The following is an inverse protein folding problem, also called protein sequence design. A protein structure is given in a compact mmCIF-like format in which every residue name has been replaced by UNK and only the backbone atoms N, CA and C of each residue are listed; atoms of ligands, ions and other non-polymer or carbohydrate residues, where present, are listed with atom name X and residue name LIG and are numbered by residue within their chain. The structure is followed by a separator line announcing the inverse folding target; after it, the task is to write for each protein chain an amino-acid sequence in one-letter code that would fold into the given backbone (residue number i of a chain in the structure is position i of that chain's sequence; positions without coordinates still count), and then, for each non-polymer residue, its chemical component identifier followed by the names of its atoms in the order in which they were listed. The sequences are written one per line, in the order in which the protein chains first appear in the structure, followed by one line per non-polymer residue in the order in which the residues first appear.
data_IF_511172861297
#
_entry.id   IF_511172861297
#
_cell.length_a   1.000
_cell.length_b   1.000
_cell.length_c   1.000
_cell.angle_alpha   90.00
_cell.angle_beta   90.00
_cell.angle_gamma   90.00
#
_symmetry.space_group_name_H-M   'P 1'
#
loop_
_entity.id
_entity.type
_entity.pdbx_description
1 polymer ?
#
# COMPACT_ATOMS: atom_id res chain seq x y z
N UNK A 1 -16.27 -12.96 4.60
CA UNK A 1 -17.01 -14.43 5.57
C UNK A 1 -15.70 -14.82 5.09
N UNK A 2 -15.44 -15.42 3.63
CA UNK A 2 -14.62 -16.32 3.78
C UNK A 2 -13.57 -16.20 2.40
N UNK A 3 -12.40 -15.59 2.81
CA UNK A 3 -11.37 -15.38 2.25
C UNK A 3 -10.84 -16.72 2.19
N UNK A 4 -10.78 -17.63 1.30
CA UNK A 4 -9.59 -18.52 0.75
C UNK A 4 -8.29 -18.79 0.07
N UNK A 5 -7.87 -17.46 1.15
CA UNK A 5 -5.98 -17.20 -0.08
C UNK A 5 -5.81 -18.85 -0.61
N UNK A 6 -4.68 -18.31 -1.51
CA UNK A 6 -4.44 -19.03 -2.61
C UNK A 6 -4.78 -19.33 -4.23
N UNK A 7 -4.71 -20.82 -4.60
CA UNK A 7 -5.36 -20.82 -5.72
C UNK A 7 -6.36 -20.19 -6.25
N UNK A 8 -7.27 -20.20 -5.44
CA UNK A 8 -8.61 -19.87 -6.05
C UNK A 8 -8.88 -17.72 -5.53
N UNK A 9 -8.25 -17.14 -4.22
CA UNK A 9 -8.35 -15.99 -4.06
C UNK A 9 -6.36 -15.66 -4.22
N UNK A 10 -5.64 -15.22 -5.35
CA UNK A 10 -4.64 -15.56 -5.04
C UNK A 10 -4.33 -13.53 -4.80
N UNK A 11 -4.88 -13.01 -4.83
CA UNK A 11 -5.03 -11.25 -3.96
C UNK A 11 -6.16 -10.91 -3.48
N UNK A 12 -5.77 -9.72 -2.88
CA UNK A 12 -6.67 -9.55 -1.93
C UNK A 12 -6.66 -7.27 -2.60
N UNK A 13 -7.55 -7.08 -2.07
CA UNK A 13 -7.87 -5.81 -2.23
C UNK A 13 -7.40 -4.68 -1.11
N UNK A 14 -6.51 -3.62 -0.94
CA UNK A 14 -6.39 -3.06 -0.01
C UNK A 14 -6.77 -1.96 0.39
N UNK A 15 -7.32 -1.22 -0.61
CA UNK A 15 -7.45 0.26 -1.12
C UNK A 15 -8.38 0.27 -2.25
N UNK A 16 -9.30 0.86 -2.30
CA UNK A 16 -10.50 1.66 -2.97
C UNK A 16 -11.33 3.40 -2.28
N UNK A 17 -11.84 3.25 -3.12
CA UNK A 17 -13.10 4.51 -2.27
C UNK A 17 -13.56 4.28 -1.23
N UNK A 18 -13.66 3.50 -0.85
CA UNK A 18 -14.31 2.82 0.62
C UNK A 18 -13.23 2.62 1.58
N UNK A 19 -11.93 2.96 1.11
CA UNK A 19 -10.83 3.04 2.31
C UNK A 19 -9.93 2.05 2.53
N UNK A 20 -9.01 1.90 3.57
CA UNK A 20 -7.86 0.79 3.52
C UNK A 20 -8.35 -0.04 4.28
N UNK A 21 -8.18 -1.26 3.86
CA UNK A 21 -8.31 -2.87 4.52
C UNK A 21 -7.04 -3.45 5.00
N UNK A 22 -5.80 -2.71 4.82
CA UNK A 22 -4.25 -3.00 5.31
C UNK A 22 -4.53 -3.57 7.02
N UNK A 23 -4.54 -2.28 7.57
CA UNK A 23 -4.94 -2.34 8.87
C UNK A 23 -5.60 -1.22 9.68
N UNK A 24 -6.09 -1.30 10.66
CA UNK A 24 -6.82 -0.17 11.33
C UNK A 24 -6.33 0.82 11.88
N UNK A 25 -5.13 1.06 11.92
CA UNK A 25 -4.23 2.01 12.43
C UNK A 25 -2.94 2.39 11.00
N UNK A 26 -3.54 2.05 9.95
CA UNK A 26 -2.50 2.82 9.08
C UNK A 26 -3.02 4.02 8.91
N UNK A 27 -2.08 4.65 7.51
CA UNK A 27 -1.74 5.73 7.44
C UNK A 27 -3.06 6.48 6.35
N UNK A 28 -4.16 5.54 6.14
CA UNK A 28 -5.75 5.64 4.95
C UNK A 28 -6.12 5.14 6.31
N UNK A 29 -7.71 5.96 5.84
CA UNK A 29 -8.93 5.78 6.55
C UNK A 29 -9.00 4.54 6.11
N UNK A 30 -9.77 3.76 7.46
CA UNK A 30 -10.23 2.19 7.17
C UNK A 30 -11.57 2.51 6.54
N UNK A 31 -11.91 1.05 6.03
CA UNK A 31 -12.89 1.09 5.11
C UNK A 31 -14.29 1.47 6.33
N UNK A 32 -15.14 2.30 5.79
CA UNK A 32 -16.44 2.48 6.57
C UNK A 32 -17.31 2.05 5.21
N UNK A 33 -17.80 0.96 5.23
CA UNK A 33 -18.51 0.42 4.07
C UNK A 33 -20.47 0.11 5.28
N UNK A 34 -21.38 0.79 4.02
CA UNK A 34 -22.39 0.60 4.49
C UNK A 34 -23.15 -0.69 5.08
N UNK A 35 -22.62 -1.97 4.76
CA UNK A 35 -23.00 -3.17 4.85
C UNK A 35 -21.99 -3.77 6.27
N UNK A 36 -21.48 -2.52 6.75
CA UNK A 36 -20.34 -3.58 7.97
C UNK A 36 -19.81 -2.11 8.73
N UNK A 37 -19.13 -2.33 10.31
CA UNK A 37 -18.93 -1.76 11.22
C UNK A 37 -17.26 -1.93 10.82
N UNK A 38 -16.43 -0.98 11.65
CA UNK A 38 -15.02 -1.54 11.70
C UNK A 38 -14.70 -2.82 12.25
N UNK A 39 -14.47 -3.92 11.56
CA UNK A 39 -14.23 -4.66 12.04
C UNK A 39 -12.31 -5.23 11.80
N UNK A 40 -11.81 -4.81 12.86
CA UNK A 40 -10.33 -5.19 13.05
C UNK A 40 -9.64 -6.28 12.44
N UNK A 41 -10.38 -7.37 12.98
CA UNK A 41 -10.07 -8.74 12.80
C UNK A 41 -10.55 -9.44 10.77
N UNK A 42 -11.53 -8.22 9.91
CA UNK A 42 -11.20 -8.48 8.88
C UNK A 42 -10.32 -7.47 7.95
N UNK A 43 -9.44 -7.01 8.53
CA UNK A 43 -8.30 -6.49 7.96
C UNK A 43 -7.63 -7.37 7.69
N UNK A 44 -6.55 -6.95 6.44
CA UNK A 44 -5.40 -8.32 5.96
C UNK A 44 -4.10 -8.45 6.98
N UNK A 45 -3.81 -7.50 7.99
CA UNK A 45 -3.12 -7.78 8.57
C UNK A 45 -3.20 -9.13 9.71
N UNK A 46 -4.54 -9.55 10.17
CA UNK A 46 -4.95 -10.85 10.68
C UNK A 46 -4.21 -12.16 10.27
N UNK A 47 -4.71 -11.59 8.60
CA UNK A 47 -4.93 -12.60 7.81
C UNK A 47 -3.32 -13.34 7.42
N UNK A 48 -2.63 -12.41 7.21
CA UNK A 48 -1.48 -12.81 7.56
C UNK A 48 -0.55 -13.86 8.31
N UNK A 49 -0.85 -12.82 9.52
CA UNK A 49 -0.69 -13.44 10.83
C UNK A 49 -0.94 -15.17 11.07
N UNK A 50 -2.33 -15.45 10.23
CA UNK A 50 -2.69 -16.74 10.30
C UNK A 50 -1.63 -17.68 9.23
N UNK A 51 -0.86 -17.15 8.53
CA UNK A 51 -0.02 -17.88 7.44
C UNK A 51 -1.10 -18.15 6.27
N UNK A 52 -2.07 -17.07 5.70
CA UNK A 52 -2.68 -17.00 4.35
C UNK A 52 -1.66 -16.43 3.29
N UNK A 53 -1.42 -16.62 2.58
CA UNK A 53 -0.53 -16.09 1.05
C UNK A 53 -1.67 -15.31 0.11
N UNK A 54 -1.26 -14.60 -0.02
CA UNK A 54 -1.46 -13.39 -0.91
C UNK A 54 -0.95 -12.29 -1.53
N UNK A 55 -0.58 -11.88 -2.85
CA UNK A 55 -0.44 -10.60 -3.10
C UNK A 55 -1.41 -9.16 -2.96
N UNK A 56 -1.17 -8.05 -3.19
CA UNK A 56 -1.88 -7.34 -2.85
C UNK A 56 -2.04 -6.26 -4.19
N UNK A 57 -3.73 -6.11 -3.89
CA UNK A 57 -4.21 -5.07 -5.26
C UNK A 57 -4.71 -4.07 -4.81
N UNK A 58 -5.42 -2.57 -5.64
CA UNK A 58 -5.99 -1.77 -5.42
C UNK A 58 -7.09 -1.53 -6.13
N UNK A 59 -8.19 -1.00 -6.08
CA UNK A 59 -9.38 -0.25 -7.64
C UNK A 59 -9.68 0.67 -6.92
N UNK A 60 -10.82 1.60 -8.00
CA UNK A 60 -11.05 2.52 -7.38
C UNK A 60 -12.06 2.01 -7.18
N UNK A 61 -13.18 1.28 -7.17
CA UNK A 61 -14.50 0.90 -6.96
C UNK A 61 -15.12 1.81 -6.69
N UNK A 62 -15.28 2.82 -8.11
CA UNK A 62 -15.83 3.82 -8.10
C UNK A 62 -17.13 3.38 -8.25
N UNK A 63 -18.07 4.18 -8.11
CA UNK A 63 -19.72 3.97 -8.29
C UNK A 63 -20.25 4.92 -8.86
N UNK A 64 -19.54 6.27 -9.59
CA UNK A 64 -19.71 7.34 -10.36
C UNK A 64 -19.55 6.98 -11.79
N UNK A 65 -19.27 6.02 -12.11
CA UNK A 65 -18.56 5.44 -13.49
C UNK A 65 -17.05 6.10 -13.92
N UNK A 66 -16.10 6.71 -13.25
CA UNK A 66 -14.56 7.10 -13.05
C UNK A 66 -14.05 6.06 -12.62
N UNK A 67 -13.61 5.21 -13.54
CA UNK A 67 -12.79 4.00 -13.38
C UNK A 67 -11.35 4.78 -13.35
N UNK A 68 -10.18 4.58 -12.43
CA UNK A 68 -9.26 4.78 -12.25
C UNK A 68 -9.46 6.71 -12.12
N UNK A 69 -10.28 7.02 -10.99
CA UNK A 69 -9.91 8.29 -10.19
C UNK A 69 -9.11 8.60 -9.41
N UNK A 70 -8.43 9.39 -9.22
CA UNK A 70 -7.39 10.17 -8.38
C UNK A 70 -7.91 10.06 -6.92
N UNK A 71 -6.90 9.42 -6.42
CA UNK A 71 -7.36 9.62 -4.67
C UNK A 71 -7.76 8.48 -4.35
N UNK A 72 -8.29 7.42 -5.18
CA UNK A 72 -8.95 6.11 -5.26
C UNK A 72 -7.38 5.17 -5.41
N UNK A 73 -8.07 3.78 -5.17
CA UNK A 73 -6.93 2.66 -5.51
C UNK A 73 -6.56 2.40 -6.80
N UNK A 74 -5.30 2.06 -6.80
CA UNK A 74 -5.03 1.66 -8.17
C UNK A 74 -4.12 0.71 -8.42
N UNK A 75 -4.40 -0.57 -9.42
CA UNK A 75 -3.40 -1.69 -9.38
C UNK A 75 -1.99 -1.61 -10.31
N UNK A 76 -1.04 -1.79 -9.38
CA UNK A 76 0.21 -1.93 -10.31
C UNK A 76 -0.11 -3.44 -10.83
N UNK A 77 0.69 -3.76 -11.83
CA UNK A 77 1.11 -5.08 -12.14
C UNK A 77 2.91 -5.52 -13.47
N UNK A 78 3.08 -6.49 -12.53
CA UNK A 78 4.30 -6.66 -13.22
C UNK A 78 4.11 -7.76 -14.45
N UNK A 79 4.07 -7.60 -15.46
CA UNK A 79 3.43 -8.76 -16.34
C UNK A 79 4.66 -8.58 -18.01
N UNK A 80 4.85 -9.54 -18.50
CA UNK A 80 5.94 -9.26 -19.39
C UNK A 80 5.30 -9.07 -20.88
N UNK A 81 4.11 -8.80 -20.50
CA UNK A 81 3.31 -7.90 -22.36
C UNK A 81 1.63 -7.55 -21.39
N UNK A 82 0.81 -6.54 -22.49
CA UNK A 82 -0.09 -6.19 -22.25
C UNK A 82 -1.65 -7.24 -22.70
N UNK A 83 -1.13 -8.19 -23.11
CA UNK A 83 -2.17 -9.22 -22.87
C UNK A 83 -2.53 -9.48 -22.14
N UNK A 84 -4.04 -10.18 -22.00
CA UNK A 84 -4.93 -10.39 -21.03
C UNK A 84 -4.37 -12.45 -20.61
N UNK A 85 -3.62 -12.69 -21.08
CA UNK A 85 -3.42 -13.91 -20.45
C UNK A 85 -2.13 -13.61 -19.90
N UNK A 86 -1.19 -12.49 -20.32
CA UNK A 86 0.13 -12.45 -19.67
C UNK A 86 -0.35 -11.65 -17.98
N UNK A 87 -0.91 -10.83 -18.52
CA UNK A 87 -1.90 -9.70 -17.12
C UNK A 87 -2.75 -11.00 -15.96
N UNK A 88 -3.54 -11.88 -16.69
CA UNK A 88 -3.51 -12.89 -15.59
C UNK A 88 -2.49 -13.42 -14.39
N UNK A 89 -1.64 -14.38 -15.74
CA UNK A 89 -0.37 -14.57 -15.18
C UNK A 89 0.27 -14.27 -13.97
N UNK A 90 0.44 -13.05 -14.64
CA UNK A 90 1.00 -11.99 -13.61
C UNK A 90 -0.10 -11.91 -12.23
N UNK A 91 -1.39 -11.92 -12.53
CA UNK A 91 -1.57 -11.70 -11.03
C UNK A 91 -1.67 -12.95 -9.93
N UNK A 92 -2.24 -13.69 -10.95
CA UNK A 92 -2.17 -15.27 -10.51
C UNK A 92 -0.43 -15.74 -9.63
N UNK A 93 0.27 -14.80 -10.14
CA UNK A 93 1.70 -15.26 -9.53
C UNK A 93 2.26 -14.06 -8.79
N UNK A 94 1.00 -13.01 -7.98
CA UNK A 94 0.97 -12.03 -7.32
C UNK A 94 2.11 -11.17 -7.81
N UNK A 95 2.29 -10.95 -8.68
CA UNK A 95 3.46 -9.96 -9.01
C UNK A 95 2.50 -8.35 -9.32
N UNK A 96 1.95 -8.12 -8.33
CA UNK A 96 0.82 -6.74 -8.23
C UNK A 96 1.41 -6.36 -7.07
N UNK A 97 1.06 -5.08 -6.77
CA UNK A 97 0.60 -3.83 -5.91
C UNK A 97 -0.04 -3.01 -6.01
N UNK A 98 -0.45 -2.47 -4.92
CA UNK A 98 -1.38 -1.68 -4.55
C UNK A 98 -0.68 0.24 -4.51
N UNK A 99 -1.49 0.79 -4.72
CA UNK A 99 -1.36 2.33 -4.90
C UNK A 99 -2.67 3.05 -5.02
N UNK A 100 -2.64 3.93 -4.02
CA UNK A 100 -3.75 5.09 -3.65
C UNK A 100 -3.64 6.23 -3.60
N UNK A 101 -3.84 6.49 -5.15
CA UNK A 101 -3.79 7.44 -6.20
C UNK A 101 -2.72 8.22 -7.08
N UNK A 102 -1.27 8.38 -6.45
CA UNK A 102 -0.31 8.71 -6.49
C UNK A 102 0.50 7.72 -7.40
N UNK A 103 1.01 7.76 -8.87
CA UNK A 103 1.17 6.21 -9.72
C UNK A 103 2.24 6.30 -9.17
N UNK A 104 2.90 5.63 -7.71
CA UNK A 104 4.00 5.02 -7.46
C UNK A 104 4.72 4.00 -8.32
N UNK A 105 5.43 3.65 -9.23
CA UNK A 105 5.94 2.64 -9.08
C UNK A 105 7.04 1.71 -8.61
N UNK A 106 6.57 0.54 -7.76
CA UNK A 106 7.03 -0.60 -7.28
C UNK A 106 7.40 -1.57 -7.51
N UNK A 107 8.95 -1.81 -7.60
CA UNK A 107 9.82 -2.91 -7.74
C UNK A 107 10.42 -3.52 -6.87
N UNK A 108 10.42 -4.76 -6.31
CA UNK A 108 10.72 -5.49 -5.02
C UNK A 108 11.18 -6.88 -5.75
N UNK A 109 12.53 -7.05 -5.24
CA UNK A 109 12.79 -8.70 -5.27
C UNK A 109 13.52 -9.18 -3.63
N UNK A 110 13.49 -10.59 -3.72
CA UNK A 110 13.81 -10.54 -2.35
C UNK A 110 15.22 -12.15 -3.06
N UNK A 111 16.26 -11.76 -2.72
CA UNK A 111 17.00 -12.58 -3.58
C UNK A 111 16.99 -13.36 -4.67
N UNK A 112 16.71 -12.21 -5.08
CA UNK A 112 16.70 -11.72 -6.94
C UNK A 112 15.27 -12.85 -7.02
N UNK A 113 14.11 -12.61 -6.16
CA UNK A 113 13.36 -13.05 -7.24
C UNK A 113 12.18 -12.44 -7.02
N UNK A 114 11.29 -12.07 -8.01
CA UNK A 114 10.11 -10.66 -7.74
C UNK A 114 9.20 -11.06 -6.84
N UNK A 115 8.66 -9.92 -6.41
CA UNK A 115 7.63 -9.79 -5.84
C UNK A 115 6.47 -10.99 -6.01
N UNK A 116 5.77 -11.82 -5.04
CA UNK A 116 4.86 -12.72 -4.47
C UNK A 116 5.37 -14.31 -4.78
N UNK A 117 6.66 -14.18 -4.89
CA UNK A 117 7.69 -15.49 -4.62
C UNK A 117 7.67 -15.94 -3.66
N UNK A 118 7.52 -17.54 -3.48
CA UNK A 118 7.41 -18.09 -2.56
C UNK A 118 9.05 -18.33 -2.04
N UNK A 119 9.81 -18.48 -1.42
CA UNK A 119 11.09 -18.39 -0.90
C UNK A 119 11.26 -19.62 0.34
N UNK A 120 12.12 -20.41 -0.57
CA UNK A 120 12.08 -21.13 1.01
C UNK A 120 13.47 -20.58 2.11
N UNK A 121 13.13 -21.32 3.42
CA UNK A 121 13.69 -19.99 4.56
C UNK A 121 15.23 -19.98 4.44
N UNK A 122 15.83 -18.91 4.20
CA UNK A 122 17.30 -18.38 4.73
C UNK A 122 17.37 -17.82 5.29
N UNK A 123 18.82 -17.89 5.96
CA UNK A 123 19.26 -16.99 7.41
C UNK A 123 19.36 -15.95 7.00
N UNK A 124 20.00 -15.31 5.30
CA UNK A 124 20.15 -14.33 5.45
C UNK A 124 19.40 -13.85 4.02
N UNK A 125 18.60 -12.75 3.80
CA UNK A 125 17.67 -12.30 2.75
C UNK A 125 18.04 -10.74 2.76
N UNK A 126 18.45 -10.76 1.17
CA UNK A 126 18.71 -9.58 0.33
C UNK A 126 17.50 -9.21 -0.11
N UNK A 127 17.67 -8.28 0.38
CA UNK A 127 16.16 -6.70 -0.33
C UNK A 127 16.76 -5.97 -1.81
N UNK A 128 15.82 -6.02 -2.27
CA UNK A 128 16.46 -5.20 -3.83
C UNK A 128 14.94 -4.60 -3.73
N UNK A 129 15.03 -3.00 -4.02
CA UNK A 129 14.16 -2.16 -3.86
C UNK A 129 13.85 -1.25 -4.93
N UNK A 130 13.19 -1.03 -5.62
CA UNK A 130 13.14 0.40 -6.76
C UNK A 130 11.54 0.72 -6.53
N UNK A 131 11.78 2.08 -5.74
CA UNK A 131 10.65 2.91 -5.52
C UNK A 131 10.84 4.01 -6.64
N UNK A 132 9.67 4.49 -7.60
CA UNK A 132 9.15 5.84 -8.30
C UNK A 132 8.19 6.51 -7.98
N UNK A 133 8.32 7.72 -7.71
CA UNK A 133 6.74 8.62 -6.99
C UNK A 133 6.72 9.83 -7.95
N UNK A 134 5.50 10.01 -8.30
CA UNK A 134 5.74 11.78 -9.14
C UNK A 134 5.95 12.72 -8.31
N UNK A 135 6.08 12.70 -6.92
CA UNK A 135 6.63 13.57 -6.23
C UNK A 135 7.80 12.89 -4.90
N UNK A 136 8.39 14.12 -4.48
CA UNK A 136 9.03 13.78 -3.13
C UNK A 136 8.34 12.55 -2.72
N UNK A 137 9.00 11.47 -2.10
CA UNK A 137 8.83 10.02 -1.36
C UNK A 137 9.32 10.64 0.30
N UNK A 138 8.14 10.29 1.11
CA UNK A 138 8.32 10.92 2.42
C UNK A 138 9.15 9.75 3.04
N UNK A 139 8.81 8.16 3.31
CA UNK A 139 9.23 7.39 3.43
C UNK A 139 8.79 5.77 2.82
N UNK A 140 9.69 4.99 2.94
CA UNK A 140 9.99 3.69 2.65
C UNK A 140 10.18 2.88 3.65
N UNK A 141 9.18 1.85 4.28
CA UNK A 141 9.21 0.85 5.13
C UNK A 141 9.22 -0.62 4.99
N UNK A 142 10.17 -1.39 4.97
CA UNK A 142 10.03 -2.75 5.04
C UNK A 142 9.02 -3.52 6.43
N UNK A 143 8.13 -4.10 6.28
CA UNK A 143 7.55 -4.57 6.82
C UNK A 143 7.57 -6.10 7.36
N UNK A 144 8.15 -6.62 7.97
CA UNK A 144 7.91 -8.39 8.56
C UNK A 144 7.23 -8.83 9.38
N UNK A 145 6.19 -9.80 9.05
CA UNK A 145 5.19 -10.47 10.00
C UNK A 145 4.24 -8.98 10.49
N UNK A 146 3.94 -7.97 10.27
CA UNK A 146 3.44 -7.09 10.53
C UNK A 146 4.11 -6.18 11.31
N UNK A 147 5.32 -5.92 11.12
CA UNK A 147 6.11 -5.00 11.85
C UNK A 147 7.01 -4.51 10.96
N UNK A 148 7.06 -3.33 11.06
CA UNK A 148 8.12 -1.90 10.75
C UNK A 148 9.80 -2.79 10.98
N UNK A 149 10.15 -3.13 10.10
CA UNK A 149 11.69 -3.55 10.19
C UNK A 149 13.17 -2.70 9.66
N UNK A 150 12.14 -2.33 8.66
CA UNK A 150 13.79 -1.13 8.50
C UNK A 150 12.75 0.35 8.17
N UNK A 151 13.44 1.30 7.81
CA UNK A 151 12.59 2.50 7.92
C UNK A 151 13.79 3.20 6.67
N UNK A 152 13.53 3.95 5.67
CA UNK A 152 14.46 4.61 4.88
C UNK A 152 13.67 5.67 4.31
N UNK A 153 14.74 7.31 4.80
CA UNK A 153 14.04 8.36 4.37
C UNK A 153 15.01 8.63 3.22
N UNK A 154 14.08 9.28 1.93
CA UNK A 154 14.94 9.55 1.19
C UNK A 154 15.95 10.69 0.94
N UNK A 155 16.76 11.22 0.42
CA UNK A 155 17.49 12.14 1.00
C UNK A 155 16.95 14.08 0.27
N UNK A 156 16.26 13.55 -0.54
CA UNK A 156 15.37 14.83 -0.80
C UNK A 156 14.13 15.32 0.35
N UNK A 157 14.11 14.61 1.31
CA UNK A 157 13.52 14.58 2.62
C UNK A 157 14.34 15.90 3.27
N UNK A 158 13.51 16.67 3.20
CA UNK A 158 14.25 18.06 3.79
C UNK A 158 14.66 17.70 5.47
N UNK A 159 15.53 17.51 5.30
CA UNK A 159 16.73 18.13 6.63
C UNK A 159 17.33 19.53 6.35
N UNK A 160 16.69 20.12 7.57
CA UNK A 160 17.43 21.13 7.71
C UNK A 160 16.17 22.74 7.94
N UNK A 161 16.46 23.94 8.33
CA UNK A 161 16.05 24.89 7.99
C UNK A 161 15.19 24.90 6.28
N UNK A 162 13.79 24.64 6.38
CA UNK A 162 13.10 25.10 5.27
C UNK A 162 13.19 26.60 5.16
N UNK A 163 13.71 27.50 3.94
CA UNK A 163 13.11 28.67 3.41
C UNK A 163 11.74 28.49 2.20
N UNK A 164 10.85 28.52 2.36
CA UNK A 164 9.85 28.27 1.05
C UNK A 164 9.41 29.74 0.92
N UNK A 165 10.02 29.87 -0.48
CA UNK A 165 9.63 31.21 -1.26
C UNK A 165 8.23 31.73 -1.70
N UNK A 166 7.30 32.07 -0.80
CA UNK A 166 6.25 32.92 -0.57
C UNK A 166 4.89 31.61 0.10
N UNK A 167 3.98 31.44 -0.62
CA UNK A 167 3.32 30.81 0.49
C UNK A 167 3.12 29.70 -0.10
N UNK A 168 3.67 28.72 1.36
CA UNK A 168 3.04 27.24 1.21
C UNK A 168 1.51 26.18 1.82
N UNK A 169 1.10 25.31 0.52
CA UNK A 169 -0.38 24.73 1.01
C UNK A 169 0.27 23.78 2.16
N UNK A 170 -0.17 23.52 3.60
CA UNK A 170 -0.05 22.40 4.19
C UNK A 170 -1.34 21.52 4.62
N UNK A 171 -1.91 20.17 4.46
CA UNK A 171 -2.61 19.21 4.45
C UNK A 171 -2.28 18.69 6.05
N UNK A 172 -3.01 19.61 6.66
CA UNK A 172 -3.14 19.02 8.43
C UNK A 172 -4.46 17.95 8.16
N UNK A 173 -4.01 16.93 8.98
CA UNK A 173 -5.00 15.44 9.26
C UNK A 173 -4.76 15.47 10.62
N UNK A 174 -6.34 15.61 11.25
CA UNK A 174 -6.69 15.51 12.56
C UNK A 174 -7.58 14.41 12.91
N UNK A 175 -7.54 13.35 13.43
CA UNK A 175 -8.46 12.63 14.20
C UNK A 175 -8.87 12.52 15.51
N UNK A 176 -9.80 11.19 15.69
CA UNK A 176 -10.07 11.14 17.27
C UNK A 176 -8.87 11.50 18.14
N UNK A 177 -8.92 12.28 19.02
CA UNK A 177 -7.97 11.49 19.90
C UNK A 177 -7.53 12.83 20.91
N UNK A 178 -6.43 12.72 22.08
CA UNK A 178 -5.99 13.64 22.78
C UNK A 178 -5.27 14.69 21.89
N UNK A 179 -5.32 16.14 21.81
CA UNK A 179 -5.07 16.76 20.90
C UNK A 179 -3.78 17.63 21.23
N UNK A 180 -2.97 17.69 20.77
CA UNK A 180 -2.17 18.86 21.08
C UNK A 180 -2.05 19.82 20.68
N UNK A 181 -1.68 21.03 21.53
CA UNK A 181 -1.97 22.53 21.06
C UNK A 181 -1.11 22.83 19.81
N UNK A 182 -2.20 22.97 18.54
CA UNK A 182 -0.90 23.86 17.50
C UNK A 182 -1.07 25.12 17.67
N UNK A 183 -0.22 26.04 18.26
CA UNK A 183 0.07 27.13 18.06
C UNK A 183 0.50 27.95 16.61
N UNK A 184 -0.12 28.42 15.79
CA UNK A 184 0.73 28.74 14.95
C UNK A 184 1.32 30.70 15.12
N UNK A 185 2.22 30.48 15.41
CA UNK A 185 3.07 31.97 15.48
C UNK A 185 2.86 32.74 14.20
N UNK A 186 2.22 33.58 14.08
CA UNK A 186 1.82 34.99 12.77
C UNK A 186 3.13 35.46 12.45
#
# INVERSE_FOLDING_TARGET
KYFRGGKVSPVVEIMSEHGCTESDRGPFDYITHSQGGRWTKNTVAPRLAMGTRFGFVASTDDHLGYPGAYGEGVLGVWADDLRPRSLFEAIRARRTFAVSGDRILMEVTLNGRPMGSELPFAGEREFDLRVEGQDALEMVELIRNGRVIQRHFPEHHLTGKLTLPGAAKCRIRYGWGPWGQLALDR
#
